data_IF_532078722472
#
_entry.id   IF_532078722472
#
_cell.length_a   1.000
_cell.length_b   1.000
_cell.length_c   1.000
_cell.angle_alpha   90.00
_cell.angle_beta   90.00
_cell.angle_gamma   90.00
#
_symmetry.space_group_name_H-M   'P 1'
#
loop_
_entity.id
_entity.type
_entity.pdbx_description
1 polymer ?
#
# COMPACT_ATOMS: atom_id res chain seq x y z
N UNK A 1 -76.35 -54.72 -5.64
CA UNK A 1 -75.32 -54.57 -3.55
C UNK A 1 -74.46 -54.96 -4.04
N UNK A 2 -73.24 -53.90 -3.75
CA UNK A 2 -73.03 -53.39 -2.20
C UNK A 2 -71.47 -54.64 -2.06
N UNK A 3 -70.51 -54.01 -2.02
CA UNK A 3 -69.83 -53.01 -1.34
C UNK A 3 -68.16 -53.20 -1.58
N UNK A 4 -67.26 -51.94 -1.52
CA UNK A 4 -66.09 -51.59 -0.90
C UNK A 4 -64.97 -52.54 -0.82
N UNK A 5 -63.97 -52.31 -0.88
CA UNK A 5 -63.02 -51.46 -0.70
C UNK A 5 -61.82 -51.16 0.09
N UNK A 6 -61.11 -51.72 -0.25
CA UNK A 6 -59.60 -51.39 0.81
C UNK A 6 -58.35 -51.06 -0.68
N UNK A 7 -57.57 -49.91 -0.02
CA UNK A 7 -56.91 -48.94 -0.53
C UNK A 7 -55.57 -49.11 -1.05
N UNK A 8 -54.76 -48.25 -1.90
CA UNK A 8 -53.53 -47.57 -1.49
C UNK A 8 -53.14 -46.84 -2.73
N UNK A 9 -52.07 -46.12 -2.73
CA UNK A 9 -52.27 -44.27 -2.24
C UNK A 9 -51.30 -43.74 -3.83
N UNK A 10 -51.80 -42.15 -3.62
CA UNK A 10 -51.39 -41.32 -4.55
C UNK A 10 -50.30 -41.21 -4.72
N UNK A 11 -49.51 -41.27 -5.98
CA UNK A 11 -48.93 -40.47 -6.20
C UNK A 11 -48.55 -39.43 -7.14
N UNK A 12 -48.35 -38.63 -5.96
CA UNK A 12 -48.14 -36.53 -6.34
C UNK A 12 -46.84 -36.61 -7.49
N UNK A 13 -47.43 -36.03 -8.62
CA UNK A 13 -46.30 -35.48 -10.05
C UNK A 13 -45.96 -34.65 -9.45
N UNK A 14 -44.64 -34.69 -9.32
CA UNK A 14 -44.22 -33.26 -8.80
C UNK A 14 -43.03 -32.90 -10.58
N UNK A 15 -43.97 -32.09 -11.38
CA UNK A 15 -43.71 -31.50 -12.34
C UNK A 15 -42.72 -30.03 -11.78
N UNK A 16 -41.02 -30.10 -11.75
CA UNK A 16 -40.22 -29.27 -11.21
C UNK A 16 -39.80 -28.96 -12.72
N UNK A 17 -40.45 -27.97 -13.41
CA UNK A 17 -40.10 -27.23 -14.57
C UNK A 17 -39.04 -26.21 -14.26
N UNK A 18 -37.90 -26.67 -14.15
CA UNK A 18 -36.45 -25.82 -13.28
C UNK A 18 -36.07 -25.02 -15.33
N UNK A 19 -36.39 -23.94 -14.80
CA UNK A 19 -36.08 -22.22 -15.56
C UNK A 19 -34.61 -22.16 -16.01
N UNK A 20 -34.17 -23.32 -16.71
CA UNK A 20 -32.15 -23.01 -16.70
C UNK A 20 -32.15 -21.65 -17.88
N UNK A 21 -33.33 -20.92 -17.79
CA UNK A 21 -33.45 -19.57 -18.57
C UNK A 21 -32.58 -18.46 -17.29
N UNK A 22 -32.80 -18.38 -16.16
CA UNK A 22 -32.67 -17.67 -15.25
C UNK A 22 -30.92 -17.58 -14.60
N UNK A 23 -30.49 -18.78 -14.06
CA UNK A 23 -29.25 -19.03 -13.56
C UNK A 23 -28.52 -18.82 -14.80
N UNK A 24 -28.23 -18.67 -16.02
CA UNK A 24 -27.53 -17.62 -17.36
C UNK A 24 -27.13 -16.84 -17.09
N UNK A 25 -28.34 -16.00 -16.87
CA UNK A 25 -28.38 -14.34 -16.64
C UNK A 25 -27.68 -13.70 -15.14
N UNK A 26 -27.94 -14.90 -14.32
CA UNK A 26 -26.95 -14.35 -12.90
C UNK A 26 -25.47 -14.36 -12.70
N UNK A 27 -25.00 -15.68 -13.94
CA UNK A 27 -23.63 -15.85 -14.03
C UNK A 27 -22.78 -14.59 -14.56
N UNK A 28 -23.84 -14.57 -15.87
CA UNK A 28 -23.34 -13.52 -16.69
C UNK A 28 -23.20 -11.92 -15.87
N UNK A 29 -23.73 -11.47 -15.22
CA UNK A 29 -23.57 -10.61 -14.60
C UNK A 29 -22.69 -10.18 -12.99
N UNK A 30 -22.73 -11.66 -12.99
CA UNK A 30 -21.56 -11.24 -11.85
C UNK A 30 -19.89 -11.20 -12.35
N UNK A 31 -19.81 -11.93 -13.73
CA UNK A 31 -18.64 -11.57 -14.04
C UNK A 31 -18.51 -10.20 -14.64
N UNK A 32 -19.42 -9.60 -15.46
CA UNK A 32 -19.75 -8.61 -16.10
C UNK A 32 -19.41 -7.18 -14.58
N UNK A 33 -19.91 -7.18 -13.84
CA UNK A 33 -19.93 -6.40 -12.92
C UNK A 33 -18.11 -6.89 -11.71
N UNK A 34 -17.30 -7.89 -11.92
CA UNK A 34 -16.25 -8.20 -11.91
C UNK A 34 -15.08 -7.16 -12.46
N UNK A 35 -15.10 -7.46 -13.55
CA UNK A 35 -14.48 -6.59 -14.92
C UNK A 35 -14.65 -5.40 -14.82
N UNK A 36 -15.93 -4.66 -14.87
CA UNK A 36 -16.28 -3.16 -14.47
C UNK A 36 -15.73 -2.56 -13.45
N UNK A 37 -15.61 -3.29 -12.51
CA UNK A 37 -15.28 -3.23 -11.02
C UNK A 37 -13.39 -2.82 -11.10
N UNK A 38 -12.78 -3.96 -11.83
CA UNK A 38 -11.47 -3.73 -11.80
C UNK A 38 -10.95 -2.64 -12.92
N UNK A 39 -11.91 -2.25 -14.29
CA UNK A 39 -11.71 -1.46 -15.36
C UNK A 39 -12.13 -0.11 -14.43
N UNK A 40 -12.63 0.03 -13.12
CA UNK A 40 -12.86 1.22 -12.60
C UNK A 40 -11.87 1.65 -11.35
N UNK A 41 -11.06 0.99 -11.63
CA UNK A 41 -9.48 1.63 -10.75
C UNK A 41 -9.39 2.38 -11.35
N UNK A 42 -9.94 3.97 -11.08
CA UNK A 42 -9.40 5.54 -11.37
C UNK A 42 -8.36 5.13 -11.23
N UNK A 43 -7.63 5.46 -11.77
CA UNK A 43 -5.77 5.51 -11.48
C UNK A 43 -5.39 6.91 -11.06
N UNK A 44 -6.01 6.37 -9.42
CA UNK A 44 -5.48 7.29 -8.31
C UNK A 44 -4.12 7.62 -8.30
N UNK A 45 -3.57 9.02 -9.00
CA UNK A 45 -2.25 9.64 -8.32
C UNK A 45 -1.67 9.55 -7.31
N UNK A 46 -0.76 8.81 -7.22
CA UNK A 46 0.15 8.50 -6.12
C UNK A 46 0.23 9.61 -5.43
N UNK A 47 0.33 9.41 -4.34
CA UNK A 47 0.59 10.55 -3.14
C UNK A 47 2.47 10.26 -2.43
N UNK A 48 3.28 10.73 -2.55
CA UNK A 48 4.49 10.64 -2.19
C UNK A 48 4.47 11.55 -0.91
N UNK A 49 4.72 11.05 0.15
CA UNK A 49 4.93 12.62 1.51
C UNK A 49 6.61 12.40 1.44
N UNK A 50 7.49 13.25 1.37
CA UNK A 50 8.84 13.82 1.21
C UNK A 50 9.18 14.86 2.37
N UNK A 51 9.85 14.28 3.87
CA UNK A 51 10.59 15.04 4.70
C UNK A 51 12.22 15.79 3.93
N UNK A 52 11.14 16.72 2.99
CA UNK A 52 12.87 17.75 2.45
C UNK A 52 12.58 18.40 1.18
N UNK A 53 12.02 19.73 1.21
CA UNK A 53 12.37 20.83 0.03
C UNK A 53 13.56 20.92 -0.56
N UNK A 54 13.67 21.70 -1.93
CA UNK A 54 14.62 22.10 -1.97
C UNK A 54 15.35 23.02 -1.91
N UNK A 55 16.79 23.15 -1.46
CA UNK A 55 17.87 22.57 -2.10
C UNK A 55 18.18 21.03 -1.75
N UNK A 56 17.98 20.20 -2.91
CA UNK A 56 17.62 18.40 -2.30
C UNK A 56 19.44 18.17 -1.63
N UNK A 57 19.13 16.84 -1.59
CA UNK A 57 20.50 16.35 -1.87
C UNK A 57 20.57 15.37 -2.51
N UNK A 58 21.64 15.28 -3.30
CA UNK A 58 21.68 14.21 -4.37
C UNK A 58 20.72 13.21 -3.86
N UNK A 59 20.53 12.41 -3.12
CA UNK A 59 20.40 11.12 -2.87
C UNK A 59 18.62 11.02 -3.15
N UNK A 60 18.36 12.40 -2.79
CA UNK A 60 16.95 12.72 -2.92
C UNK A 60 16.77 12.98 -4.61
N UNK A 61 17.58 13.94 -5.21
CA UNK A 61 17.53 14.08 -6.78
C UNK A 61 17.15 12.33 -7.34
N UNK A 62 18.81 12.27 -7.11
CA UNK A 62 18.61 10.37 -7.65
C UNK A 62 17.29 9.59 -7.59
N UNK A 63 16.86 9.80 -6.42
CA UNK A 63 15.70 8.71 -6.02
C UNK A 63 14.53 9.64 -7.28
N UNK A 64 14.22 10.86 -7.41
CA UNK A 64 12.97 11.55 -7.77
C UNK A 64 13.32 11.09 -9.31
N UNK A 65 14.91 11.13 -9.60
CA UNK A 65 14.86 10.87 -11.31
C UNK A 65 14.86 9.32 -11.71
N UNK A 66 14.93 8.49 -10.36
CA UNK A 66 14.94 6.75 -10.39
C UNK A 66 13.28 6.75 -11.00
N UNK A 67 12.67 7.36 -10.10
CA UNK A 67 11.19 7.26 -9.96
C UNK A 67 10.25 7.89 -11.50
N UNK A 68 10.95 8.72 -11.75
CA UNK A 68 10.93 8.78 -13.45
C UNK A 68 11.58 7.96 -14.73
N UNK A 69 12.45 7.35 -14.14
CA UNK A 69 13.03 6.65 -15.28
C UNK A 69 11.80 5.29 -15.26
N UNK A 70 11.21 5.25 -13.97
CA UNK A 70 10.53 3.92 -13.49
C UNK A 70 8.88 4.60 -14.52
N UNK A 71 8.73 5.27 -14.65
CA UNK A 71 6.99 5.92 -15.34
C UNK A 71 6.92 6.31 -14.44
N UNK A 72 7.10 6.77 -13.24
CA UNK A 72 6.60 8.08 -11.98
C UNK A 72 6.88 9.02 -12.48
N UNK A 73 6.17 10.24 -12.92
CA UNK A 73 5.99 11.83 -13.16
C UNK A 73 5.14 12.32 -12.61
N UNK A 74 6.32 13.23 -11.62
CA UNK A 74 5.58 14.15 -10.73
C UNK A 74 4.60 15.16 -11.63
N UNK A 75 3.34 15.09 -10.87
CA UNK A 75 2.44 16.37 -11.51
C UNK A 75 1.53 15.45 -13.01
N UNK A 76 2.17 14.39 -13.13
CA UNK A 76 1.07 13.61 -13.97
C UNK A 76 0.52 12.11 -13.62
N UNK A 77 1.33 11.11 -12.85
CA UNK A 77 0.37 10.11 -12.12
C UNK A 77 1.02 10.17 -10.77
N UNK A 78 2.30 11.18 -10.37
CA UNK A 78 2.23 10.75 -8.52
C UNK A 78 2.46 11.88 -8.07
N UNK A 79 1.60 12.71 -7.08
CA UNK A 79 2.14 13.98 -6.27
C UNK A 79 3.29 13.66 -5.23
N UNK A 80 3.86 14.67 -5.54
CA UNK A 80 5.03 14.62 -4.22
C UNK A 80 4.91 15.69 -3.23
N UNK A 81 4.55 15.44 -1.83
CA UNK A 81 3.67 16.16 -1.03
C UNK A 81 5.48 16.75 -0.14
N UNK A 82 5.64 17.45 0.03
CA UNK A 82 6.86 18.33 0.80
C UNK A 82 6.71 18.90 1.76
N UNK A 83 7.74 18.42 2.94
CA UNK A 83 7.57 18.99 4.30
C UNK A 83 9.34 18.77 4.95
N UNK A 84 9.47 20.64 5.14
CA UNK A 84 10.72 21.01 5.81
C UNK A 84 10.59 21.01 7.03
N UNK A 85 11.32 20.99 7.84
CA UNK A 85 12.36 20.89 9.36
C UNK A 85 12.84 22.16 9.57
N UNK A 86 13.40 22.55 8.32
CA UNK A 86 14.24 23.86 8.21
C UNK A 86 15.72 23.64 9.20
N UNK A 87 16.01 22.44 9.38
CA UNK A 87 16.88 22.16 10.09
C UNK A 87 16.24 21.86 11.60
N UNK A 88 15.52 22.03 12.05
CA UNK A 88 14.38 21.66 13.92
C UNK A 88 13.66 20.71 13.70
N UNK A 89 14.58 19.51 14.07
CA UNK A 89 13.88 18.07 14.10
C UNK A 89 12.99 18.25 15.22
N UNK A 90 12.42 18.89 15.87
CA UNK A 90 11.61 18.91 16.91
C UNK A 90 10.08 19.28 15.67
N UNK A 91 9.97 19.54 14.64
CA UNK A 91 8.97 19.98 13.90
C UNK A 91 8.57 18.98 12.89
N UNK A 92 9.37 17.69 12.91
CA UNK A 92 9.41 16.39 12.58
C UNK A 92 8.30 15.61 13.14
N UNK A 93 7.68 15.68 13.59
CA UNK A 93 6.54 14.84 14.19
C UNK A 93 5.31 15.44 13.52
N UNK A 94 5.32 16.97 13.96
CA UNK A 94 4.03 17.27 13.37
C UNK A 94 4.44 17.67 12.12
N UNK A 95 5.14 17.46 11.33
CA UNK A 95 4.90 17.54 9.74
C UNK A 95 4.84 16.13 9.45
N UNK A 96 4.95 15.16 10.39
CA UNK A 96 4.33 13.86 9.44
C UNK A 96 3.10 13.38 9.90
N UNK A 97 2.55 13.92 11.57
CA UNK A 97 1.10 14.36 11.46
C UNK A 97 0.30 14.54 9.98
N UNK A 98 0.95 15.62 9.52
CA UNK A 98 0.38 16.32 8.27
C UNK A 98 0.34 15.46 7.55
N UNK A 99 1.34 14.97 6.76
CA UNK A 99 1.76 13.93 5.91
C UNK A 99 0.37 13.18 5.85
N UNK A 100 0.34 11.73 7.14
CA UNK A 100 -0.08 10.96 7.20
C UNK A 100 -2.13 11.64 6.89
N UNK A 101 -2.03 12.86 7.62
CA UNK A 101 -3.43 13.25 7.72
C UNK A 101 -4.20 13.51 6.40
N UNK A 102 -3.26 13.66 5.76
CA UNK A 102 -2.72 13.54 3.74
C UNK A 102 -3.36 12.76 3.11
N UNK A 103 -3.15 12.11 4.00
CA UNK A 103 -3.46 10.56 3.34
C UNK A 103 -2.52 10.32 2.28
N UNK A 104 -1.08 10.43 2.17
CA UNK A 104 0.22 10.09 1.22
C UNK A 104 0.37 8.22 1.28
N UNK A 105 0.32 7.62 0.37
CA UNK A 105 0.50 6.26 -0.15
C UNK A 105 1.59 5.57 0.64
N UNK A 106 2.92 6.35 0.55
CA UNK A 106 3.90 6.31 1.06
C UNK A 106 4.71 7.68 1.75
N UNK A 107 5.80 7.37 2.94
CA UNK A 107 6.37 8.17 3.37
C UNK A 107 7.86 7.94 3.10
N UNK A 108 8.56 9.44 2.49
CA UNK A 108 10.01 8.71 2.02
C UNK A 108 10.76 10.16 3.23
N UNK A 109 11.87 9.64 3.44
CA UNK A 109 12.90 10.61 4.43
C UNK A 109 14.44 9.80 3.66
N UNK A 110 15.59 10.29 3.96
CA UNK A 110 16.76 10.95 3.34
C UNK A 110 17.48 10.95 5.15
N UNK A 111 16.47 11.33 6.31
CA UNK A 111 17.35 11.15 7.59
C UNK A 111 16.79 10.66 8.54
N UNK A 112 17.44 9.97 9.50
CA UNK A 112 16.90 9.14 10.31
C UNK A 112 15.88 9.51 11.42
N UNK A 113 16.39 10.87 11.91
CA UNK A 113 14.92 11.90 12.51
C UNK A 113 14.08 11.74 11.95
N UNK A 114 13.82 11.55 11.11
CA UNK A 114 12.59 11.63 9.71
C UNK A 114 12.00 10.44 10.03
N UNK A 115 12.81 8.92 9.60
CA UNK A 115 11.91 7.85 9.57
C UNK A 115 11.85 7.78 11.01
N UNK A 116 12.30 8.29 12.70
CA UNK A 116 11.49 8.06 13.67
C UNK A 116 10.05 8.72 13.81
N UNK A 117 10.32 9.83 13.23
CA UNK A 117 8.91 10.79 13.34
C UNK A 117 7.63 10.11 12.24
N UNK A 118 8.39 9.27 11.08
CA UNK A 118 6.88 8.35 10.01
C UNK A 118 7.04 7.29 10.89
N UNK A 119 7.79 6.33 11.82
CA UNK A 119 6.89 5.70 12.42
C UNK A 119 6.39 5.87 13.76
N UNK A 120 6.69 7.06 14.64
CA UNK A 120 5.89 7.37 15.64
C UNK A 120 4.38 7.92 14.51
N UNK A 121 4.24 8.77 13.85
CA UNK A 121 2.88 9.42 13.06
C UNK A 121 2.23 8.17 12.33
N UNK A 122 2.97 6.77 12.02
CA UNK A 122 2.19 6.12 11.36
C UNK A 122 2.86 4.63 11.89
N UNK A 123 2.02 3.40 11.81
CA UNK A 123 2.37 1.74 11.40
C UNK A 123 1.77 1.26 10.31
N UNK A 124 0.88 1.86 9.48
CA UNK A 124 0.44 1.06 8.28
C UNK A 124 1.14 1.80 7.21
N UNK A 125 1.59 3.44 6.69
CA UNK A 125 1.98 3.67 5.69
C UNK A 125 3.40 3.54 5.50
N UNK A 126 3.73 2.51 4.49
CA UNK A 126 5.11 2.50 3.83
C UNK A 126 5.70 3.43 4.12
N UNK A 127 7.16 3.79 5.07
CA UNK A 127 8.39 4.48 5.09
C UNK A 127 9.34 4.01 4.30
N UNK A 128 9.85 4.72 3.60
CA UNK A 128 11.23 4.28 3.02
C UNK A 128 12.04 5.47 3.36
N UNK A 129 13.09 4.70 3.60
CA UNK A 129 14.43 5.51 3.99
C UNK A 129 15.56 5.44 2.75
N UNK A 130 15.57 6.54 2.21
CA UNK A 130 16.31 6.41 0.29
C UNK A 130 18.07 6.22 1.15
N UNK A 131 18.62 6.28 1.67
CA UNK A 131 19.67 6.17 2.14
C UNK A 131 19.99 6.61 4.08
N UNK A 132 20.45 5.27 4.84
CA UNK A 132 20.64 5.79 6.41
C UNK A 132 21.82 4.28 6.82
N UNK A 133 21.71 4.46 8.15
CA UNK A 133 22.54 3.49 9.09
C UNK A 133 21.22 2.16 9.13
N UNK A 134 22.01 1.33 9.60
CA UNK A 134 21.40 -0.44 10.00
C UNK A 134 19.91 -0.03 10.09
N UNK A 135 18.92 -0.29 9.67
CA UNK A 135 17.73 -0.40 10.05
C UNK A 135 17.22 -1.39 11.24
N UNK A 136 18.37 -2.92 11.07
CA UNK A 136 18.04 -3.68 11.71
C UNK A 136 18.58 -3.49 13.06
N UNK A 137 19.39 -2.82 13.25
CA UNK A 137 20.81 -2.77 14.31
C UNK A 137 19.97 -1.72 14.94
N UNK A 138 18.88 -0.79 14.78
CA UNK A 138 18.45 0.44 15.11
C UNK A 138 16.88 -0.45 16.00
N UNK A 139 16.77 -1.58 15.73
CA UNK A 139 15.21 -2.27 15.88
C UNK A 139 14.16 -1.84 15.19
N UNK A 140 14.36 -1.04 14.28
CA UNK A 140 13.52 -0.44 13.26
C UNK A 140 12.95 -1.46 11.99
N UNK A 141 13.54 -2.67 11.84
CA UNK A 141 13.38 -3.53 11.25
C UNK A 141 13.64 -5.10 11.27
N UNK A 142 13.01 -6.23 11.06
CA UNK A 142 13.25 -7.34 11.97
C UNK A 142 14.49 -8.06 11.26
N UNK A 143 14.67 -8.10 10.00
CA UNK A 143 15.73 -8.19 8.97
C UNK A 143 15.38 -7.18 7.66
N UNK A 144 17.00 -7.14 7.02
CA UNK A 144 16.97 -6.56 5.57
C UNK A 144 16.20 -7.06 4.34
N UNK A 145 15.97 -8.69 4.70
CA UNK A 145 15.35 -9.43 3.37
C UNK A 145 14.02 -9.08 3.63
N UNK A 146 13.18 -8.95 4.82
CA UNK A 146 12.27 -9.30 5.62
C UNK A 146 11.87 -8.11 6.69
N UNK A 147 11.66 -6.83 6.75
CA UNK A 147 11.58 -5.55 7.76
C UNK A 147 10.52 -5.81 8.64
N UNK A 148 9.17 -7.16 8.38
CA UNK A 148 8.48 -7.79 9.27
C UNK A 148 7.45 -6.01 10.05
N UNK A 149 7.87 -5.05 9.35
CA UNK A 149 6.68 -4.01 9.81
C UNK A 149 6.80 -2.94 8.38
N UNK A 150 6.70 -1.43 8.74
CA UNK A 150 6.33 -0.58 7.33
C UNK A 150 7.62 0.15 7.38
N UNK A 151 8.55 -0.15 8.03
CA UNK A 151 10.11 0.68 7.59
C UNK A 151 10.67 -0.71 6.60
N UNK A 152 11.34 0.72 5.80
CA UNK A 152 12.21 -0.32 4.88
C UNK A 152 13.36 0.87 4.41
N UNK A 153 14.37 0.32 3.58
CA UNK A 153 14.99 1.12 2.98
C UNK A 153 16.46 0.65 2.33
N UNK A 154 17.81 1.55 2.09
CA UNK A 154 18.70 1.48 2.02
C UNK A 154 19.77 1.56 2.74
N UNK A 155 20.89 0.38 3.26
CA UNK A 155 21.77 1.14 4.12
C UNK A 155 23.23 1.05 4.09
N UNK A 156 24.04 1.94 4.01
CA UNK A 156 25.11 2.47 3.69
C UNK A 156 26.24 1.87 4.92
N UNK A 157 27.27 0.82 4.65
CA UNK A 157 28.08 0.81 5.80
C UNK A 157 29.21 1.21 5.10
N UNK A 158 29.49 2.20 6.59
CA UNK A 158 30.93 2.67 6.60
C UNK A 158 31.75 1.62 6.76
N UNK A 159 32.76 1.78 6.54
CA UNK A 159 34.01 0.86 6.68
C UNK A 159 35.03 1.60 7.24
N UNK A 160 34.83 1.12 9.29
CA UNK A 160 35.86 1.91 9.65
C UNK A 160 36.93 1.03 9.71
N UNK A 161 37.89 1.70 8.88
CA UNK A 161 39.30 1.00 9.10
C UNK A 161 40.20 1.20 10.13
N UNK A 162 39.82 -0.07 11.00
CA UNK A 162 39.83 -0.54 12.49
C UNK A 162 41.82 -0.08 12.43
N UNK A 163 42.37 0.81 12.48
CA UNK A 163 44.35 1.22 12.26
C UNK A 163 44.09 0.35 13.50
N UNK A 164 44.30 -1.13 13.54
CA UNK A 164 45.68 -1.87 14.20
C UNK A 164 46.75 -2.24 12.76
N UNK A 165 47.66 -1.38 12.48
CA UNK A 165 49.03 -2.17 12.06
C UNK A 165 49.68 -2.47 13.41
#
# INVERSE_FOLDING_TARGET
MSKNAYSLPEDKRFSGAMKRRGFITLAGGALAWATAARAQQVKRVSRIGLFLPPPRNSEVDAFLVALRGLGWVEGENVHVEYRDADGDDNRLPALAAELVALGVDVLVTATFPGVLAAHRATTTIPTVMIVGPDLVTLGLAASMAHPGGNITGQTFFLSVCSKTC
#
